data_IF_870586618863
#
_entry.id   IF_870586618863
#
_cell.length_a   1.000
_cell.length_b   1.000
_cell.length_c   1.000
_cell.angle_alpha   90.00
_cell.angle_beta   90.00
_cell.angle_gamma   90.00
#
_symmetry.space_group_name_H-M   'P 1'
#
loop_
_entity.id
_entity.type
_entity.pdbx_description
1 polymer ?
#
# COMPACT_ATOMS: atom_id res chain seq x y z
N UNK A 1 11.65 -3.19 8.73
CA UNK A 1 10.50 -4.16 8.49
C UNK A 1 9.06 -3.10 9.23
N UNK A 2 8.25 -3.35 8.08
CA UNK A 2 6.95 -2.39 8.46
C UNK A 2 6.23 -3.70 8.92
N UNK A 3 5.34 -3.25 9.81
CA UNK A 3 4.50 -4.33 10.88
C UNK A 3 3.39 -3.92 11.23
N UNK A 4 2.82 -3.74 10.92
CA UNK A 4 1.21 -2.92 11.62
C UNK A 4 0.03 -3.68 11.31
N UNK A 5 -0.57 -4.01 12.24
CA UNK A 5 -1.83 -4.81 12.74
C UNK A 5 -2.56 -3.99 12.70
N UNK A 6 -4.03 -4.22 12.67
CA UNK A 6 -5.28 -3.75 12.35
C UNK A 6 -5.93 -4.89 13.30
N UNK A 7 -7.90 -5.18 13.22
CA UNK A 7 -8.39 -5.41 13.63
C UNK A 7 -8.75 -7.01 12.41
N UNK A 8 -8.49 -6.62 11.49
CA UNK A 8 -8.57 -7.43 10.17
C UNK A 8 -7.62 -7.78 9.29
N UNK A 9 -6.38 -6.69 9.49
CA UNK A 9 -5.78 -6.69 8.74
C UNK A 9 -3.96 -6.65 8.93
N UNK A 10 -2.87 -6.95 8.16
CA UNK A 10 -1.67 -6.72 8.54
C UNK A 10 -0.77 -5.90 7.45
N UNK A 11 -0.35 -4.75 8.00
CA UNK A 11 0.51 -4.15 7.17
C UNK A 11 1.96 -4.38 6.85
N UNK A 12 2.43 -4.67 5.98
CA UNK A 12 3.83 -5.23 5.87
C UNK A 12 4.74 -4.95 4.33
N UNK A 13 5.89 -5.54 4.50
CA UNK A 13 6.36 -4.91 3.09
C UNK A 13 5.81 -6.49 2.25
N UNK A 14 6.36 -5.56 0.51
CA UNK A 14 6.01 -6.57 -0.06
C UNK A 14 6.79 -8.11 0.06
N UNK A 15 6.11 -9.17 -1.02
CA UNK A 15 6.64 -10.46 -0.45
C UNK A 15 6.85 -10.78 -2.15
N UNK A 16 8.02 -11.70 -2.61
CA UNK A 16 8.14 -12.19 -3.78
C UNK A 16 6.62 -12.95 -3.81
N UNK A 17 6.03 -13.83 -3.62
CA UNK A 17 4.63 -14.22 -3.70
C UNK A 17 3.41 -13.41 -3.83
N UNK A 18 4.26 -12.20 -3.76
CA UNK A 18 2.84 -11.45 -3.80
C UNK A 18 2.94 -11.41 -5.75
N UNK A 19 3.44 -11.12 -6.37
CA UNK A 19 3.37 -10.88 -7.74
C UNK A 19 2.29 -11.02 -8.27
N UNK A 20 2.07 -12.25 -7.99
CA UNK A 20 0.55 -13.19 -9.01
C UNK A 20 -0.56 -11.58 -8.10
N UNK A 21 -0.59 -11.39 -7.29
CA UNK A 21 -2.06 -10.27 -6.44
C UNK A 21 -1.62 -9.22 -7.40
N UNK A 22 -0.51 -8.58 -7.04
CA UNK A 22 -0.25 -7.15 -7.64
C UNK A 22 -0.65 -7.40 -9.02
N UNK A 23 -0.09 -8.32 -9.82
CA UNK A 23 -0.53 -8.19 -11.89
C UNK A 23 -2.08 -8.28 -12.12
N UNK A 24 -2.47 -8.90 -10.99
CA UNK A 24 -4.19 -9.60 -11.34
C UNK A 24 -4.73 -7.76 -10.59
N UNK A 25 -4.79 -7.20 -9.72
CA UNK A 25 -5.43 -5.82 -9.71
C UNK A 25 -4.88 -4.73 -10.48
N UNK A 26 -3.36 -4.98 -11.15
CA UNK A 26 -3.17 -3.84 -11.62
C UNK A 26 -3.22 -3.77 -13.00
N UNK A 27 -4.19 -4.95 -13.49
CA UNK A 27 -4.37 -5.24 -15.18
C UNK A 27 -5.79 -5.15 -14.47
N UNK A 28 -6.36 -5.40 -14.07
CA UNK A 28 -8.08 -5.19 -13.43
C UNK A 28 -8.41 -4.04 -13.95
N UNK A 29 -9.51 -3.71 -14.81
CA UNK A 29 -10.05 -2.05 -15.34
C UNK A 29 -10.93 -1.46 -14.31
N UNK A 30 -11.07 -2.47 -13.26
CA UNK A 30 -11.71 -1.37 -12.08
C UNK A 30 -10.79 -0.92 -11.30
N UNK A 31 -9.93 -1.81 -11.05
CA UNK A 31 -8.43 -1.27 -10.22
C UNK A 31 -7.83 -0.64 -10.78
N UNK A 32 -7.48 -0.91 -11.96
CA UNK A 32 -6.52 0.55 -13.09
C UNK A 32 -7.25 1.57 -13.46
N UNK A 33 -8.61 1.92 -13.45
CA UNK A 33 -9.08 2.73 -14.18
C UNK A 33 -8.52 4.09 -13.58
N UNK A 34 -7.85 4.30 -12.54
CA UNK A 34 -7.84 5.87 -11.87
C UNK A 34 -5.90 5.47 -11.30
N UNK A 35 -5.56 4.39 -11.83
CA UNK A 35 -3.84 4.48 -11.83
C UNK A 35 -3.18 4.29 -12.91
N UNK A 36 -2.40 5.63 -13.05
CA UNK A 36 -1.98 6.15 -14.45
C UNK A 36 -0.53 5.96 -14.10
N UNK A 37 0.59 5.63 -14.74
CA UNK A 37 2.04 5.57 -14.72
C UNK A 37 2.34 3.91 -14.15
N UNK A 38 1.39 3.31 -13.19
CA UNK A 38 1.97 2.22 -12.55
C UNK A 38 2.52 0.80 -13.32
N UNK A 39 3.64 0.30 -13.15
CA UNK A 39 3.84 -0.64 -13.99
C UNK A 39 3.16 -2.11 -13.84
N UNK A 40 2.81 -2.10 -14.48
CA UNK A 40 1.08 -3.70 -15.18
C UNK A 40 2.02 -5.17 -15.68
N UNK A 41 3.14 -5.02 -15.93
CA UNK A 41 3.64 -5.99 -16.64
C UNK A 41 4.74 -7.35 -15.81
N UNK A 42 4.80 -8.24 -15.99
CA UNK A 42 5.04 -9.17 -14.77
C UNK A 42 6.28 -9.06 -14.40
N UNK A 43 7.03 -8.65 -15.42
CA UNK A 43 8.34 -8.68 -15.08
C UNK A 43 8.82 -7.86 -14.13
N UNK A 44 8.34 -6.89 -14.50
CA UNK A 44 8.27 -5.04 -14.00
C UNK A 44 7.64 -5.02 -12.49
N UNK A 45 6.55 -5.95 -12.18
CA UNK A 45 6.26 -5.99 -10.87
C UNK A 45 7.47 -6.94 -9.45
N UNK A 46 7.53 -8.19 -10.55
CA UNK A 46 8.99 -8.50 -9.84
C UNK A 46 9.98 -7.86 -9.46
N UNK A 47 10.48 -6.83 -10.22
CA UNK A 47 11.35 -5.88 -10.46
C UNK A 47 11.29 -4.79 -9.28
N UNK A 48 10.08 -4.62 -9.24
CA UNK A 48 9.08 -3.42 -8.21
C UNK A 48 9.16 -4.21 -6.54
N UNK A 49 9.00 -5.01 -6.52
CA UNK A 49 9.14 -5.87 -4.91
C UNK A 49 10.39 -6.32 -4.55
N UNK A 50 11.29 -6.30 -5.40
CA UNK A 50 13.03 -6.62 -5.57
C UNK A 50 13.26 -5.21 -5.10
N UNK A 51 12.84 -3.97 -5.41
CA UNK A 51 13.23 -2.64 -4.99
C UNK A 51 12.50 -2.41 -3.87
N UNK A 52 11.43 -2.84 -3.78
CA UNK A 52 10.53 -2.28 -2.23
C UNK A 52 10.60 -2.94 -1.32
N UNK A 53 11.08 -4.27 -1.75
CA UNK A 53 10.84 -5.49 0.10
C UNK A 53 11.42 -4.93 0.71
N UNK A 54 12.10 -4.21 1.28
CA UNK A 54 12.91 -3.40 2.24
C UNK A 54 12.38 -2.38 2.70
N UNK A 55 11.64 -1.95 2.26
CA UNK A 55 11.63 -0.43 2.54
C UNK A 55 10.75 -0.53 4.09
N UNK A 56 11.17 0.70 4.24
CA UNK A 56 10.71 1.19 5.73
C UNK A 56 10.13 2.63 5.81
N UNK A 57 9.10 2.79 6.89
CA UNK A 57 8.16 3.80 6.96
C UNK A 57 9.00 5.21 7.60
N UNK A 58 9.66 5.85 6.27
CA UNK A 58 10.25 6.95 6.92
C UNK A 58 9.52 8.70 6.46
N UNK A 59 10.17 9.67 7.22
CA UNK A 59 9.93 10.73 6.72
C UNK A 59 10.69 11.25 5.48
N UNK A 60 11.71 10.80 4.97
CA UNK A 60 12.76 10.75 4.08
C UNK A 60 12.02 10.39 2.65
N UNK A 61 12.03 8.74 2.76
CA UNK A 61 11.98 8.35 1.61
C UNK A 61 10.41 7.83 1.37
N UNK A 62 10.04 7.37 0.09
CA UNK A 62 8.87 6.90 -0.59
C UNK A 62 8.97 4.99 0.41
N UNK A 63 7.54 4.59 0.56
CA UNK A 63 7.91 3.15 0.70
C UNK A 63 6.59 2.72 0.26
N UNK A 64 6.30 1.39 0.08
CA UNK A 64 5.19 0.50 -0.90
C UNK A 64 4.68 -0.63 0.46
N UNK A 65 3.51 -0.24 1.01
CA UNK A 65 3.13 -1.01 1.75
C UNK A 65 2.22 -2.08 1.65
N UNK A 66 2.76 -3.70 2.09
CA UNK A 66 1.62 -4.23 1.40
C UNK A 66 0.51 -4.41 2.26
N UNK A 67 -1.23 -4.48 2.23
CA UNK A 67 -1.91 -4.38 2.95
C UNK A 67 -2.70 -6.16 2.83
N UNK A 68 -2.21 -7.06 3.68
CA UNK A 68 -2.87 -8.16 3.85
C UNK A 68 -3.78 -8.63 4.96
N UNK A 69 -4.43 -9.78 4.93
CA UNK A 69 -5.30 -9.90 5.68
C UNK A 69 -4.52 -10.84 6.82
N UNK A 70 -5.30 -10.68 8.05
CA UNK A 70 -4.10 -11.07 9.04
C UNK A 70 -4.24 -12.67 9.64
N UNK A 71 -5.29 -12.99 9.07
CA UNK A 71 -5.38 -14.59 9.03
C UNK A 71 -4.32 -15.41 7.80
N UNK A 72 -4.92 -14.67 6.89
CA UNK A 72 -3.97 -15.67 5.97
C UNK A 72 -2.64 -15.43 5.20
N UNK A 73 -2.49 -14.28 5.66
CA UNK A 73 -1.43 -13.33 5.46
C UNK A 73 -1.52 -12.80 3.58
N UNK A 74 -2.48 -13.34 2.68
CA UNK A 74 -2.49 -12.83 2.14
C UNK A 74 -2.99 -11.66 1.35
N UNK A 75 -2.23 -11.11 0.76
CA UNK A 75 -2.27 -9.48 -0.14
C UNK A 75 -3.41 -9.17 -0.85
N UNK A 76 -3.92 -8.23 -0.09
CA UNK A 76 -4.91 -7.62 -0.85
C UNK A 76 -5.19 -6.34 -1.46
N UNK A 77 -4.42 -5.78 -1.30
CA UNK A 77 -3.80 -3.98 -1.47
C UNK A 77 -2.62 -3.50 -1.71
N UNK A 78 -2.58 -2.45 -2.04
CA UNK A 78 -1.16 -1.79 -1.26
C UNK A 78 -1.64 -0.41 -1.14
N UNK A 79 -0.51 0.30 -0.56
CA UNK A 79 -0.13 1.47 0.14
C UNK A 79 1.04 2.43 -0.44
N UNK A 80 0.84 3.47 -0.91
CA UNK A 80 2.31 4.04 -1.02
C UNK A 80 2.26 4.97 -0.68
N UNK A 81 3.51 5.52 0.48
CA UNK A 81 3.71 7.03 1.43
C UNK A 81 4.27 7.20 0.43
N UNK A 82 4.27 9.13 0.40
CA UNK A 82 5.80 9.61 -0.42
C UNK A 82 5.92 10.86 0.63
N UNK A 83 6.55 11.02 1.29
CA UNK A 83 6.83 11.85 1.92
C UNK A 83 7.77 12.77 1.41
N UNK A 84 7.00 14.58 1.32
CA UNK A 84 7.56 15.74 1.04
C UNK A 84 7.24 16.98 1.51
N UNK A 85 8.40 17.53 1.61
CA UNK A 85 7.92 18.86 2.17
C UNK A 85 7.15 18.97 3.21
N UNK A 86 7.02 17.83 4.39
CA UNK A 86 6.33 18.20 5.82
C UNK A 86 4.89 17.54 5.63
N UNK A 87 4.78 16.71 4.30
CA UNK A 87 3.32 16.35 4.09
C UNK A 87 3.62 14.71 3.11
N UNK A 88 2.75 14.06 3.99
CA UNK A 88 2.28 12.57 3.56
C UNK A 88 1.51 12.51 2.59
N UNK A 89 2.11 12.16 1.30
CA UNK A 89 0.95 11.78 0.45
C UNK A 89 0.81 10.63 0.26
N UNK A 90 -0.87 9.79 0.31
CA UNK A 90 -1.01 8.25 0.65
C UNK A 90 -1.92 8.07 -1.10
N UNK A 91 -0.80 7.15 -1.67
CA UNK A 91 -2.44 6.89 -2.61
C UNK A 91 -2.14 4.98 -2.18
N UNK A 92 -3.31 4.39 -3.09
CA UNK A 92 -3.77 3.02 -2.50
C UNK A 92 -4.84 2.72 -3.35
N UNK A 93 -4.56 1.07 -3.36
CA UNK A 93 -5.04 0.19 -3.94
C UNK A 93 -5.49 -0.91 -3.40
N UNK A 94 -7.40 -1.09 -3.58
CA UNK A 94 -7.11 -2.51 -2.70
C UNK A 94 -7.39 -3.47 -4.34
N UNK A 95 -7.35 -4.48 -4.34
CA UNK A 95 -7.83 -5.41 -4.88
C UNK A 95 -9.46 -6.07 -5.39
N UNK A 96 -10.01 -5.82 -6.58
CA UNK A 96 -11.44 -5.97 -6.79
C UNK A 96 -12.47 -6.74 -5.80
N UNK A 97 -11.61 -7.49 -5.74
CA UNK A 97 -12.01 -8.44 -4.87
C UNK A 97 -12.53 -8.35 -3.31
N UNK A 98 -12.21 -7.42 -3.61
CA UNK A 98 -12.39 -7.31 -1.67
C UNK A 98 -13.02 -5.67 -0.99
N UNK A 99 -13.29 -4.89 -2.47
CA UNK A 99 -13.80 -4.07 -2.66
C UNK A 99 -15.25 -3.76 -1.51
N UNK A 100 -15.75 -2.19 -1.17
CA UNK A 100 -16.98 -2.23 -0.27
C UNK A 100 -17.47 -2.96 0.92
N UNK A 101 -15.77 -3.74 1.83
CA UNK A 101 -15.81 -3.92 2.92
C UNK A 101 -14.49 -3.29 3.72
N UNK A 102 -14.75 -2.06 3.62
CA UNK A 102 -14.05 -1.21 4.57
C UNK A 102 -12.52 -1.38 4.82
N UNK A 103 -11.95 -2.11 4.21
CA UNK A 103 -10.62 -2.49 3.78
C UNK A 103 -9.79 -1.27 4.19
N UNK A 104 -9.80 -0.37 3.13
CA UNK A 104 -9.10 0.79 2.52
C UNK A 104 -8.77 2.06 4.28
N UNK A 105 -10.50 2.01 4.14
CA UNK A 105 -10.05 2.55 5.64
C UNK A 105 -9.85 2.49 6.74
N UNK A 106 -10.02 0.89 7.06
CA UNK A 106 -9.03 0.80 8.33
C UNK A 106 -7.62 0.77 7.70
N UNK A 107 -6.71 0.50 7.09
CA UNK A 107 -5.55 0.00 7.07
C UNK A 107 -5.59 1.89 6.82
N UNK A 108 -6.06 2.79 5.96
CA UNK A 108 -5.37 3.94 5.98
C UNK A 108 -5.52 4.68 7.20
N UNK A 109 -7.05 4.49 8.16
CA UNK A 109 -6.75 4.72 9.26
C UNK A 109 -5.43 4.58 10.49
N UNK A 110 -5.03 3.50 10.96
CA UNK A 110 -4.39 3.32 11.28
C UNK A 110 -2.87 3.38 10.98
N UNK A 111 -2.38 3.10 9.33
CA UNK A 111 -1.54 3.99 9.51
C UNK A 111 -1.47 5.89 9.25
N UNK A 112 -1.94 6.54 9.17
CA UNK A 112 -2.52 7.54 9.43
C UNK A 112 -2.14 8.12 10.94
N UNK A 113 -2.75 7.20 11.63
CA UNK A 113 -2.19 7.38 13.45
C UNK A 113 -0.85 7.01 13.13
N UNK A 114 -0.24 6.37 12.76
CA UNK A 114 1.11 5.82 12.94
C UNK A 114 2.20 6.89 12.50
N UNK A 115 1.84 7.20 11.06
CA UNK A 115 2.39 8.32 10.69
C UNK A 115 2.03 10.12 11.13
N UNK A 116 1.36 9.91 11.95
CA UNK A 116 1.17 10.98 12.77
C UNK A 116 2.18 11.21 14.18
N UNK A 117 2.08 9.95 14.73
CA UNK A 117 2.98 9.34 15.84
C UNK A 117 4.32 10.22 15.42
N UNK A 118 4.82 9.75 14.39
CA UNK A 118 6.18 9.60 13.78
C UNK A 118 6.60 11.14 13.15
N UNK A 119 5.16 12.07 13.04
CA UNK A 119 5.65 13.52 12.37
C UNK A 119 4.51 14.40 12.49
N UNK A 120 4.57 14.75 13.74
CA UNK A 120 2.69 15.09 14.28
C UNK A 120 2.20 16.80 13.50
N UNK A 121 3.12 17.12 12.93
CA UNK A 121 3.15 18.64 12.57
C UNK A 121 2.99 18.51 10.78
N UNK A 122 2.98 17.33 10.60
CA UNK A 122 2.60 17.19 8.91
C UNK A 122 1.14 17.12 8.48
N UNK A 123 1.10 17.31 7.14
CA UNK A 123 -0.11 17.10 6.71
C UNK A 123 -0.31 15.83 6.14
N UNK A 124 -1.80 15.54 5.64
CA UNK A 124 -1.76 14.40 4.58
C UNK A 124 -2.78 14.52 3.56
N UNK A 125 -2.03 14.16 2.35
CA UNK A 125 -2.87 14.20 1.36
C UNK A 125 -3.19 12.63 0.65
N UNK A 126 -4.78 12.34 0.70
CA UNK A 126 -5.06 11.00 0.19
C UNK A 126 -5.17 11.12 -1.29
N UNK A 127 -4.53 10.45 -2.37
CA UNK A 127 -5.13 10.37 -3.55
C UNK A 127 -6.19 8.76 -3.41
N UNK A 128 -7.03 9.43 -3.90
CA UNK A 128 -8.18 8.17 -3.45
C UNK A 128 -9.42 7.71 -4.94
N UNK A 129 -9.38 6.92 -5.04
CA UNK A 129 -10.24 6.70 -6.58
C UNK A 129 -11.50 6.38 -6.09
#
# INVERSE_FOLDING_TARGET
MISIDTKRLHLRNVLQNDVDVIFDYRNNEICARYQRGQVKDYEGIVSLIERRRNDEISIDFPCMIAVALKDTNEMIGEIVVMPKDHTFSLGYTISYKYHRQGYAFEALTVLTEHLHKMAPEWEFISFTE
#
